data_IF_763612193372
#
_entry.id   IF_763612193372
#
_cell.length_a   1.000
_cell.length_b   1.000
_cell.length_c   1.000
_cell.angle_alpha   90.00
_cell.angle_beta   90.00
_cell.angle_gamma   90.00
#
_symmetry.space_group_name_H-M   'P 1'
#
loop_
_entity.id
_entity.type
_entity.pdbx_description
1 polymer ?
#
# COMPACT_ATOMS: atom_id res chain seq x y z
N UNK A 1 -9.74 -17.43 -24.79
CA UNK A 1 -10.46 -17.66 -23.66
C UNK A 1 -12.18 -16.93 -23.26
N UNK A 2 -12.81 -18.35 -24.18
CA UNK A 2 -14.22 -17.40 -24.01
C UNK A 2 -14.48 -17.39 -22.30
N UNK A 3 -15.50 -15.80 -22.43
CA UNK A 3 -15.76 -15.32 -20.80
C UNK A 3 -16.31 -16.21 -20.19
N UNK A 4 -16.47 -16.91 -19.44
CA UNK A 4 -17.02 -17.35 -18.25
C UNK A 4 -18.07 -17.01 -17.09
N UNK A 5 -17.92 -15.74 -17.60
CA UNK A 5 -19.06 -14.74 -17.02
C UNK A 5 -20.04 -14.30 -17.88
N UNK A 6 -20.31 -14.94 -19.13
CA UNK A 6 -21.41 -14.36 -20.37
C UNK A 6 -23.09 -14.92 -19.64
N UNK A 7 -23.99 -14.34 -19.48
CA UNK A 7 -24.92 -14.73 -19.34
C UNK A 7 -24.86 -14.84 -17.83
N UNK A 8 -24.19 -14.40 -16.65
CA UNK A 8 -24.05 -14.29 -15.19
C UNK A 8 -24.87 -12.96 -14.91
N UNK A 9 -25.22 -12.59 -13.93
CA UNK A 9 -26.34 -11.37 -12.86
C UNK A 9 -25.04 -10.83 -12.45
N UNK A 10 -24.91 -9.63 -12.17
CA UNK A 10 -23.72 -8.43 -11.78
C UNK A 10 -23.66 -8.75 -10.48
N UNK A 11 -24.24 -9.62 -9.88
CA UNK A 11 -23.51 -9.74 -8.46
C UNK A 11 -23.03 -11.36 -8.25
N UNK A 12 -23.59 -12.44 -9.71
CA UNK A 12 -22.57 -13.30 -10.07
C UNK A 12 -21.31 -13.06 -10.28
N UNK A 13 -21.05 -12.30 -11.21
CA UNK A 13 -20.00 -11.62 -11.80
C UNK A 13 -18.73 -11.30 -10.57
N UNK A 14 -19.59 -10.40 -9.61
CA UNK A 14 -18.85 -10.21 -8.76
C UNK A 14 -18.40 -11.69 -7.90
N UNK A 15 -18.98 -12.47 -7.22
CA UNK A 15 -19.01 -13.84 -7.06
C UNK A 15 -18.01 -14.29 -7.90
N UNK A 16 -17.44 -14.53 -9.38
CA UNK A 16 -16.98 -14.99 -10.01
C UNK A 16 -15.32 -14.44 -9.89
N UNK A 17 -15.56 -13.13 -9.47
CA UNK A 17 -14.09 -12.49 -9.43
C UNK A 17 -13.77 -12.95 -7.62
N UNK A 18 -14.38 -12.61 -6.54
CA UNK A 18 -13.46 -13.73 -5.67
C UNK A 18 -13.54 -14.58 -5.19
N UNK A 19 -14.11 -15.57 -6.22
CA UNK A 19 -13.96 -17.26 -6.38
C UNK A 19 -12.46 -17.33 -7.14
N UNK A 20 -12.10 -16.47 -8.20
CA UNK A 20 -10.57 -15.80 -9.03
C UNK A 20 -9.97 -15.46 -8.05
N UNK A 21 -9.97 -14.98 -7.33
CA UNK A 21 -9.25 -14.47 -6.05
C UNK A 21 -8.62 -15.82 -5.28
N UNK A 22 -9.64 -16.19 -4.88
CA UNK A 22 -9.47 -17.34 -4.01
C UNK A 22 -8.45 -18.85 -4.34
N UNK A 23 -8.72 -18.68 -5.79
CA UNK A 23 -7.72 -19.50 -6.26
C UNK A 23 -6.64 -19.11 -6.89
N UNK A 24 -6.44 -18.28 -6.89
CA UNK A 24 -4.98 -17.18 -6.99
C UNK A 24 -3.98 -17.34 -5.76
N UNK A 25 -4.71 -17.42 -4.68
CA UNK A 25 -4.57 -17.46 -3.46
C UNK A 25 -3.97 -18.79 -3.14
N UNK A 26 -4.75 -19.79 -3.29
CA UNK A 26 -4.70 -21.38 -3.08
C UNK A 26 -3.71 -21.84 -4.25
N UNK A 27 -3.33 -20.85 -5.56
CA UNK A 27 -2.25 -21.82 -6.64
C UNK A 27 -1.13 -22.27 -5.83
N UNK A 28 -0.66 -23.20 -6.29
CA UNK A 28 0.57 -23.77 -5.59
C UNK A 28 1.80 -23.35 -6.65
N UNK A 29 1.33 -22.87 -8.02
CA UNK A 29 2.38 -23.10 -9.10
C UNK A 29 2.03 -21.38 -9.12
N UNK A 30 3.72 -20.57 -9.26
CA UNK A 30 3.24 -19.33 -10.04
C UNK A 30 2.48 -19.10 -11.47
N UNK A 31 2.08 -19.60 -11.90
CA UNK A 31 1.54 -19.68 -13.33
C UNK A 31 0.08 -19.65 -13.52
N UNK A 32 -0.30 -20.07 -12.08
CA UNK A 32 -2.03 -20.54 -11.82
C UNK A 32 -2.40 -19.35 -11.16
N UNK A 33 -1.54 -19.11 -10.18
CA UNK A 33 -1.87 -18.14 -9.17
C UNK A 33 -1.62 -16.55 -10.19
N UNK A 34 -0.81 -16.46 -11.18
CA UNK A 34 -1.11 -14.84 -12.20
C UNK A 34 -2.11 -15.68 -13.00
N UNK A 35 -2.65 -17.03 -13.59
CA UNK A 35 -4.06 -16.69 -14.96
C UNK A 35 -4.79 -16.43 -13.38
N UNK A 36 -5.40 -16.60 -12.31
CA UNK A 36 -6.46 -17.01 -11.81
C UNK A 36 -6.06 -15.41 -11.18
N UNK A 37 -5.02 -14.49 -10.75
CA UNK A 37 -5.09 -12.97 -10.63
C UNK A 37 -5.26 -12.12 -11.83
N UNK A 38 -4.89 -12.38 -13.00
CA UNK A 38 -4.97 -11.70 -14.31
C UNK A 38 -6.85 -12.15 -14.15
N UNK A 39 -7.37 -13.16 -14.21
CA UNK A 39 -8.65 -13.20 -14.44
C UNK A 39 -9.66 -12.46 -13.78
N UNK A 40 -8.97 -12.60 -12.75
CA UNK A 40 -9.79 -11.88 -11.33
C UNK A 40 -9.88 -10.22 -11.78
N UNK A 41 -8.50 -9.30 -12.34
CA UNK A 41 -8.47 -8.27 -12.81
C UNK A 41 -9.01 -7.83 -13.85
N UNK A 42 -9.43 -8.50 -14.60
CA UNK A 42 -10.23 -8.40 -16.12
C UNK A 42 -11.51 -8.65 -15.69
N UNK A 43 -11.91 -9.63 -15.22
CA UNK A 43 -13.44 -9.28 -14.91
C UNK A 43 -13.77 -8.12 -13.99
N UNK A 44 -13.42 -8.09 -13.14
CA UNK A 44 -12.79 -6.71 -12.50
C UNK A 44 -13.66 -5.54 -13.04
N UNK A 45 -12.21 -4.74 -13.67
CA UNK A 45 -12.22 -4.35 -15.38
C UNK A 45 -13.37 -4.16 -16.22
N UNK A 46 -14.24 -5.60 -16.30
CA UNK A 46 -15.24 -5.56 -17.65
C UNK A 46 -16.29 -5.39 -16.61
N UNK A 47 -16.57 -5.70 -14.98
CA UNK A 47 -17.85 -5.28 -14.77
C UNK A 47 -18.09 -3.54 -14.49
N UNK A 48 -16.66 -2.75 -14.63
CA UNK A 48 -16.86 -1.63 -14.40
C UNK A 48 -16.91 -0.84 -16.16
N UNK A 49 -16.70 -1.42 -16.85
CA UNK A 49 -16.74 -1.46 -18.22
C UNK A 49 -18.51 -1.18 -18.22
N UNK A 50 -18.53 -2.28 -18.18
CA UNK A 50 -20.53 -2.02 -18.16
C UNK A 50 -21.26 -1.67 -17.42
N UNK A 51 -20.74 -1.27 -16.35
CA UNK A 51 -21.43 -0.27 -15.01
C UNK A 51 -21.52 1.11 -15.82
N UNK A 52 -20.07 1.53 -15.81
CA UNK A 52 -20.32 2.79 -17.10
C UNK A 52 -20.90 2.97 -17.86
N UNK A 53 -21.04 2.01 -18.77
CA UNK A 53 -21.88 1.92 -19.92
C UNK A 53 -23.45 1.88 -19.73
N UNK A 54 -23.64 1.12 -18.76
CA UNK A 54 -25.42 1.75 -17.74
C UNK A 54 -25.18 2.81 -16.61
N UNK A 55 -24.24 3.62 -16.79
CA UNK A 55 -24.82 4.94 -15.79
C UNK A 55 -25.03 5.77 -17.04
N UNK A 56 -25.81 7.18 -16.55
CA UNK A 56 -26.25 7.78 -17.58
C UNK A 56 -25.13 9.37 -17.69
N UNK A 57 -25.07 10.02 -19.01
CA UNK A 57 -23.77 10.62 -19.17
C UNK A 57 -24.11 11.89 -17.93
N UNK A 58 -24.75 12.43 -16.84
CA UNK A 58 -24.63 13.23 -15.88
C UNK A 58 -23.75 12.79 -14.72
N UNK A 59 -23.66 11.52 -14.35
CA UNK A 59 -22.57 10.48 -13.39
C UNK A 59 -21.41 10.97 -13.72
N UNK A 60 -20.43 11.09 -13.31
CA UNK A 60 -19.04 11.58 -13.70
C UNK A 60 -18.37 10.70 -13.36
N UNK A 61 -18.62 9.11 -13.68
CA UNK A 61 -17.83 8.18 -14.09
C UNK A 61 -17.01 7.50 -12.95
N UNK A 62 -17.01 8.05 -11.63
CA UNK A 62 -16.58 7.34 -10.75
C UNK A 62 -17.46 6.82 -9.66
N UNK A 63 -18.84 6.79 -9.70
CA UNK A 63 -19.86 6.50 -8.82
C UNK A 63 -19.79 4.87 -9.40
N UNK A 64 -19.91 3.93 -8.29
CA UNK A 64 -19.46 2.82 -8.34
C UNK A 64 -21.19 2.60 -8.14
N UNK A 65 -21.91 1.44 -8.82
CA UNK A 65 -22.81 0.80 -9.06
C UNK A 65 -23.67 0.06 -7.67
N UNK A 66 -24.45 0.04 -6.95
CA UNK A 66 -24.98 -0.34 -5.50
C UNK A 66 -24.21 -1.70 -5.30
N UNK A 67 -24.10 -2.39 -6.32
CA UNK A 67 -23.84 -4.08 -6.48
C UNK A 67 -21.86 -4.25 -6.37
N UNK A 68 -21.68 -3.28 -6.44
CA UNK A 68 -19.60 -3.14 -6.28
C UNK A 68 -19.30 -2.28 -5.37
N UNK A 69 -18.47 -2.85 -4.91
CA UNK A 69 -17.82 -1.73 -3.67
C UNK A 69 -16.42 -1.29 -4.19
N UNK A 70 -15.90 -0.63 -3.94
CA UNK A 70 -14.43 -0.33 -4.47
C UNK A 70 -13.57 -1.11 -3.55
N UNK A 71 -14.04 -1.93 -3.00
CA UNK A 71 -13.22 -2.86 -2.30
C UNK A 71 -13.05 -4.03 -3.50
N UNK A 72 -14.29 -4.17 -3.79
CA UNK A 72 -14.27 -5.53 -4.52
C UNK A 72 -13.58 -5.35 -6.12
N UNK A 73 -13.06 -3.96 -6.26
CA UNK A 73 -11.99 -3.48 -7.36
C UNK A 73 -10.70 -3.46 -7.19
N UNK A 74 -10.62 -2.73 -5.85
CA UNK A 74 -9.22 -3.24 -5.71
C UNK A 74 -8.20 -3.93 -4.87
N UNK A 75 -8.75 -4.59 -3.99
CA UNK A 75 -8.58 -6.17 -4.04
C UNK A 75 -7.58 -6.80 -5.20
N UNK A 76 -8.28 -7.12 -6.31
CA UNK A 76 -7.72 -7.63 -7.20
C UNK A 76 -6.44 -7.25 -7.44
N UNK A 77 -6.52 -6.14 -7.88
CA UNK A 77 -5.43 -5.57 -8.53
C UNK A 77 -4.43 -5.13 -7.35
N UNK A 78 -4.32 -5.34 -5.59
CA UNK A 78 -3.62 -4.75 -5.04
C UNK A 78 -2.54 -6.26 -5.35
N UNK A 79 -3.54 -7.66 -5.24
CA UNK A 79 -3.18 -9.29 -5.01
C UNK A 79 -2.20 -9.50 -6.29
N UNK A 80 -3.00 -9.22 -7.58
CA UNK A 80 -1.93 -8.91 -8.84
C UNK A 80 -0.60 -8.49 -8.83
N UNK A 81 -1.12 -6.83 -8.27
CA UNK A 81 0.23 -6.27 -8.10
C UNK A 81 1.59 -6.48 -7.15
N UNK A 82 1.14 -7.32 -5.83
CA UNK A 82 1.78 -7.75 -5.13
C UNK A 82 2.59 -8.95 -5.88
N UNK A 83 1.73 -9.75 -6.21
CA UNK A 83 2.49 -11.27 -6.85
C UNK A 83 3.62 -10.47 -8.18
N UNK A 84 3.24 -9.38 -9.16
CA UNK A 84 4.03 -8.77 -10.02
C UNK A 84 5.37 -8.26 -9.28
N UNK A 85 5.50 -7.59 -7.94
CA UNK A 85 5.96 -6.98 -7.49
C UNK A 85 7.38 -8.15 -6.56
N UNK A 86 6.46 -9.51 -6.10
CA UNK A 86 7.45 -10.88 -5.80
C UNK A 86 8.14 -11.28 -7.19
N UNK A 87 7.69 -11.29 -8.12
CA UNK A 87 8.39 -11.87 -9.42
C UNK A 87 9.42 -11.06 -10.08
N UNK A 88 9.48 -9.55 -9.32
CA UNK A 88 10.79 -8.81 -10.22
C UNK A 88 9.97 -8.19 -11.29
N UNK A 89 8.73 -7.96 -11.31
CA UNK A 89 7.98 -6.93 -12.64
C UNK A 89 7.57 -5.36 -11.67
N UNK A 90 8.07 -4.48 -11.73
CA UNK A 90 7.77 -4.21 -11.10
C UNK A 90 6.77 -2.87 -11.94
N UNK A 91 6.92 -2.89 -13.50
CA UNK A 91 6.24 -1.49 -13.86
C UNK A 91 4.65 -2.06 -14.01
N UNK A 92 4.61 -3.75 -14.09
CA UNK A 92 3.05 -4.51 -14.36
C UNK A 92 2.49 -3.84 -12.46
N UNK A 93 3.33 -4.22 -11.43
CA UNK A 93 2.54 -4.12 -10.26
C UNK A 93 2.40 -2.22 -9.98
N UNK A 94 3.41 -1.84 -10.55
CA UNK A 94 3.23 -0.03 -10.04
C UNK A 94 2.06 0.56 -10.82
N UNK A 95 1.34 -0.23 -12.38
CA UNK A 95 0.06 0.15 -12.88
C UNK A 95 -0.90 -0.43 -12.12
N UNK A 96 -0.86 -1.19 -11.54
CA UNK A 96 -2.36 -1.88 -10.75
C UNK A 96 -1.83 -1.33 -9.52
N UNK A 97 -1.54 -1.05 -8.59
CA UNK A 97 -1.32 0.02 -7.38
C UNK A 97 -1.84 1.31 -7.70
N UNK A 98 -1.69 2.03 -8.50
CA UNK A 98 -1.83 3.30 -9.37
C UNK A 98 -3.08 3.38 -9.47
N UNK A 99 -3.36 2.09 -10.69
CA UNK A 99 -5.48 2.60 -10.33
C UNK A 99 -5.76 2.08 -9.46
N UNK A 100 -5.43 1.40 -8.20
CA UNK A 100 -6.12 1.37 -6.80
C UNK A 100 -6.04 2.13 -6.38
N UNK A 101 -5.07 3.44 -6.45
CA UNK A 101 -4.89 4.84 -5.76
C UNK A 101 -6.19 5.07 -6.24
N UNK A 102 -6.27 5.63 -7.37
CA UNK A 102 -7.13 6.29 -8.20
C UNK A 102 -8.51 5.92 -8.00
N UNK A 103 -8.81 4.82 -7.68
CA UNK A 103 -10.02 4.03 -7.64
C UNK A 103 -10.44 4.58 -6.22
N UNK A 104 -9.30 4.57 -5.17
CA UNK A 104 -9.94 4.58 -3.42
C UNK A 104 -9.63 6.20 -3.15
N UNK A 105 -8.95 7.24 -3.94
CA UNK A 105 -8.11 8.34 -3.96
C UNK A 105 -9.51 9.08 -3.40
N UNK A 106 -10.53 9.39 -4.24
CA UNK A 106 -11.84 10.16 -3.81
C UNK A 106 -12.55 9.66 -2.79
N UNK A 107 -12.36 8.26 -2.26
CA UNK A 107 -13.59 7.93 -1.03
C UNK A 107 -13.76 8.82 -0.45
N UNK A 108 -15.24 9.26 -0.04
CA UNK A 108 -15.96 9.68 1.05
C UNK A 108 -15.59 8.66 2.39
N UNK A 109 -15.41 7.50 1.96
CA UNK A 109 -15.30 6.40 3.10
C UNK A 109 -14.08 6.50 3.62
N UNK A 110 -14.22 6.12 4.97
CA UNK A 110 -12.88 5.93 5.65
C UNK A 110 -11.92 4.94 5.62
N UNK A 111 -12.31 3.51 5.77
CA UNK A 111 -11.84 2.39 5.50
C UNK A 111 -11.07 2.42 3.84
N UNK A 112 -12.09 3.15 3.03
CA UNK A 112 -11.34 3.18 1.71
C UNK A 112 -9.97 4.32 1.55
N UNK A 113 -10.33 4.77 2.54
CA UNK A 113 -9.20 5.87 2.40
C UNK A 113 -8.05 5.39 3.48
N UNK A 114 -7.95 4.51 3.88
CA UNK A 114 -6.80 3.62 4.69
C UNK A 114 -6.86 2.38 3.65
N UNK A 115 -7.38 2.39 3.04
CA UNK A 115 -6.69 1.04 2.04
C UNK A 115 -5.76 1.37 1.04
N UNK A 116 -6.58 2.87 0.27
CA UNK A 116 -5.60 3.98 -0.27
C UNK A 116 -4.39 4.06 -0.27
N UNK A 117 -3.91 4.35 1.24
CA UNK A 117 -2.78 4.69 2.10
C UNK A 117 -1.49 3.79 1.75
N UNK A 118 -2.32 2.26 2.44
CA UNK A 118 -1.76 0.99 2.10
C UNK A 118 -1.27 0.90 0.45
N UNK A 119 -2.01 1.20 -0.55
CA UNK A 119 -0.97 1.01 -2.09
C UNK A 119 -0.36 1.96 -2.19
N UNK A 120 -0.76 3.57 -1.54
CA UNK A 120 0.42 3.90 -1.70
C UNK A 120 1.74 4.09 -1.32
N UNK A 121 2.04 3.07 0.01
CA UNK A 121 2.90 2.15 0.85
C UNK A 121 3.62 1.37 -0.18
N UNK A 122 2.99 0.59 -0.72
CA UNK A 122 3.17 -0.57 -1.85
C UNK A 122 4.13 0.06 -2.98
N UNK A 123 3.30 1.13 -3.59
CA UNK A 123 4.45 2.33 -4.45
C UNK A 123 5.36 2.82 -4.04
N UNK A 124 5.73 3.65 -2.71
CA UNK A 124 6.84 3.63 -2.53
C UNK A 124 7.56 2.64 -2.57
N UNK A 125 7.84 1.23 -1.63
CA UNK A 125 8.57 0.35 -1.70
C UNK A 125 8.94 -0.25 -2.40
N UNK A 126 8.09 0.04 -3.88
CA UNK A 126 8.30 -0.67 -5.53
C UNK A 126 9.17 0.76 -6.19
N UNK A 127 8.75 2.23 -5.47
CA UNK A 127 9.93 2.81 -6.33
C UNK A 127 11.68 2.56 -5.23
N UNK A 128 11.38 2.74 -4.19
CA UNK A 128 12.32 2.30 -3.55
C UNK A 128 13.48 1.22 -3.87
N UNK A 129 12.71 0.06 -4.90
CA UNK A 129 13.60 -1.12 -4.92
C UNK A 129 14.96 -1.25 -5.41
N UNK A 130 14.98 0.42 -6.46
CA UNK A 130 16.55 0.63 -7.05
C UNK A 130 16.81 2.18 -6.50
N UNK A 131 17.93 2.10 -5.22
CA UNK A 131 17.59 3.07 -4.31
C UNK A 131 18.50 4.39 -4.93
N UNK A 132 18.29 5.11 -5.75
CA UNK A 132 18.97 6.66 -5.94
C UNK A 132 18.22 7.43 -5.10
N UNK A 133 19.09 8.33 -4.84
CA UNK A 133 18.71 9.84 -4.16
C UNK A 133 16.97 10.20 -4.88
N UNK A 134 17.15 10.24 -6.08
CA UNK A 134 15.76 10.90 -6.71
C UNK A 134 14.60 9.94 -6.45
N UNK A 135 14.96 8.37 -6.46
CA UNK A 135 13.67 7.57 -6.29
C UNK A 135 13.52 7.42 -4.97
N UNK A 136 14.43 7.23 -3.44
CA UNK A 136 14.19 7.34 -2.89
C UNK A 136 13.21 8.84 -2.05
N UNK A 137 13.34 10.00 -2.56
CA UNK A 137 12.87 11.04 -2.53
C UNK A 137 11.63 11.08 -2.81
N UNK A 138 11.65 10.64 -4.36
CA UNK A 138 9.91 9.90 -5.20
C UNK A 138 9.31 8.63 -4.15
N UNK A 139 9.70 7.75 -3.46
CA UNK A 139 8.96 7.02 -2.67
C UNK A 139 8.56 7.71 -1.15
N UNK A 140 9.63 8.45 -0.94
CA UNK A 140 9.25 9.39 0.67
C UNK A 140 8.42 10.04 0.23
N UNK A 141 7.96 11.20 -0.47
CA UNK A 141 6.73 11.57 -1.00
C UNK A 141 5.41 11.18 -1.01
N UNK A 142 5.87 9.53 -1.49
CA UNK A 142 4.50 8.75 -2.17
C UNK A 142 3.95 7.99 -0.61
N UNK A 143 5.08 7.46 0.29
CA UNK A 143 5.03 7.02 1.87
C UNK A 143 4.46 8.24 2.73
N UNK A 144 4.48 9.69 2.87
CA UNK A 144 4.36 10.49 3.08
C UNK A 144 2.93 11.09 2.69
N UNK A 145 2.37 10.84 1.78
CA UNK A 145 1.14 11.16 1.44
C UNK A 145 0.20 9.90 1.76
N UNK A 146 0.60 8.76 1.84
CA UNK A 146 0.24 7.24 2.33
C UNK A 146 -0.25 7.54 3.87
N UNK A 147 0.64 8.08 4.58
CA UNK A 147 0.98 8.13 5.92
C UNK A 147 -0.27 9.31 6.32
N UNK A 148 -0.51 10.57 5.50
CA UNK A 148 -1.42 11.66 6.02
C UNK A 148 -2.49 11.47 5.30
N UNK A 149 -2.95 10.60 4.66
CA UNK A 149 -4.18 10.04 4.62
C UNK A 149 -5.19 9.02 5.49
N UNK A 150 -3.63 7.67 5.71
CA UNK A 150 -4.45 6.99 6.55
C UNK A 150 -4.60 7.47 7.83
N UNK A 151 -3.92 8.58 8.69
CA UNK A 151 -3.60 9.13 9.89
C UNK A 151 -5.01 9.85 10.00
N UNK A 152 -5.53 10.64 8.66
CA UNK A 152 -6.44 11.21 8.81
C UNK A 152 -7.63 10.14 8.50
N UNK A 153 -7.89 9.05 7.81
CA UNK A 153 -8.73 8.24 7.81
C UNK A 153 -8.94 7.59 9.39
N UNK A 154 -7.74 7.23 9.97
CA UNK A 154 -7.65 6.45 11.09
C UNK A 154 -8.78 7.63 12.36
N UNK A 155 -8.70 8.90 11.97
CA UNK A 155 -9.65 9.35 13.11
C UNK A 155 -11.21 8.84 13.50
N UNK A 156 -11.81 8.66 11.79
CA UNK A 156 -12.93 8.40 12.02
C UNK A 156 -13.15 6.45 12.17
N UNK A 157 -12.29 5.90 11.81
CA UNK A 157 -12.47 4.81 12.07
C UNK A 157 -12.77 4.61 14.03
N UNK A 158 -13.31 3.16 14.08
CA UNK A 158 -14.02 2.42 15.07
C UNK A 158 -13.11 0.53 15.27
N UNK A 159 -13.20 0.29 16.46
CA UNK A 159 -13.11 -1.06 16.14
C UNK A 159 -12.05 -1.82 15.58
N UNK A 160 -12.47 -2.88 14.46
CA UNK A 160 -11.58 -3.54 13.98
C UNK A 160 -11.07 -2.83 13.10
N UNK A 161 -11.73 -2.31 12.33
CA UNK A 161 -11.31 -1.35 10.88
C UNK A 161 -10.47 0.38 11.98
N UNK A 162 -10.68 0.17 12.94
CA UNK A 162 -9.09 1.25 13.32
C UNK A 162 -8.32 0.36 13.81
N UNK A 163 -8.59 -0.23 14.28
CA UNK A 163 -7.01 -1.73 14.40
C UNK A 163 -6.39 -1.82 12.94
N UNK A 164 -7.22 -2.33 12.04
CA UNK A 164 -6.96 -2.65 10.79
C UNK A 164 -5.87 -1.33 10.17
N UNK A 165 -6.53 -0.19 10.29
CA UNK A 165 -5.57 0.84 9.64
C UNK A 165 -4.51 1.16 10.11
N UNK A 166 -4.88 1.05 12.12
CA UNK A 166 -3.07 1.05 12.72
C UNK A 166 -2.14 0.39 12.12
N UNK A 167 -2.17 -0.86 12.01
CA UNK A 167 -1.85 -1.64 11.17
C UNK A 167 -0.99 -1.29 10.10
N UNK A 168 -1.43 -0.69 9.26
CA UNK A 168 -1.62 0.14 7.88
C UNK A 168 -0.53 1.15 8.16
N UNK A 169 -1.13 1.84 9.17
CA UNK A 169 -0.43 3.20 9.41
C UNK A 169 1.54 3.57 10.36
N UNK A 170 1.48 2.36 11.23
CA UNK A 170 2.27 1.71 11.92
C UNK A 170 3.46 0.98 10.77
N UNK A 171 2.96 -0.31 9.63
CA UNK A 171 3.98 -0.06 8.17
C UNK A 171 4.68 0.86 7.64
N UNK A 172 3.63 1.57 6.87
CA UNK A 172 3.65 3.29 6.82
C UNK A 172 5.05 4.36 7.24
N UNK A 173 4.43 4.44 8.45
CA UNK A 173 5.96 5.01 9.18
C UNK A 173 6.79 4.27 9.39
N UNK A 174 6.99 2.82 9.45
CA UNK A 174 8.21 2.51 9.52
C UNK A 174 9.54 2.68 8.23
N UNK A 175 8.47 2.28 7.02
CA UNK A 175 8.70 2.28 5.52
C UNK A 175 9.45 3.97 5.30
N UNK A 176 8.28 4.91 5.91
CA UNK A 176 8.71 6.29 5.59
C UNK A 176 9.88 6.38 6.60
N UNK A 177 10.41 5.86 7.80
CA UNK A 177 11.70 6.13 8.68
C UNK A 177 12.79 5.07 7.59
N UNK A 178 12.75 3.87 7.03
CA UNK A 178 13.77 3.30 6.59
C UNK A 178 14.21 4.40 4.91
N UNK A 179 13.40 5.08 4.94
CA UNK A 179 13.20 5.83 3.31
C UNK A 179 14.48 7.07 4.36
N UNK A 180 14.09 7.79 5.50
CA UNK A 180 14.74 9.04 5.95
C UNK A 180 16.15 8.43 6.39
N UNK A 181 16.33 6.98 7.17
CA UNK A 181 17.63 6.50 7.31
C UNK A 181 18.49 6.39 6.06
N UNK A 182 18.00 5.88 4.71
CA UNK A 182 18.71 5.71 3.61
C UNK A 182 19.11 7.05 3.39
N UNK A 183 18.49 8.35 2.84
CA UNK A 183 18.73 9.56 2.92
C UNK A 183 19.58 10.12 3.44
N UNK A 184 20.23 9.60 4.90
CA UNK A 184 21.03 10.11 5.65
C UNK A 184 20.30 11.23 6.93
N UNK A 185 18.69 11.00 7.36
CA UNK A 185 18.31 12.04 7.65
C UNK A 185 17.76 11.02 9.31
N UNK A 186 18.91 10.69 10.04
CA UNK A 186 18.95 9.53 10.66
C UNK A 186 17.90 9.91 12.57
N UNK A 187 17.84 11.64 12.45
CA UNK A 187 16.88 12.13 13.56
C UNK A 187 15.49 11.61 12.92
N UNK A 188 15.01 12.11 11.98
CA UNK A 188 13.60 11.84 11.62
C UNK A 188 13.17 10.28 11.60
N UNK A 189 14.42 9.60 10.92
CA UNK A 189 14.37 8.32 11.42
C UNK A 189 13.75 7.65 12.14
N UNK A 190 14.44 7.98 13.29
CA UNK A 190 14.13 7.74 14.98
C UNK A 190 12.99 8.34 15.42
N UNK A 191 12.23 9.15 14.84
CA UNK A 191 11.21 9.38 15.30
C UNK A 191 10.04 8.86 14.84
N UNK A 192 10.11 8.83 13.58
CA UNK A 192 9.07 7.77 12.47
C UNK A 192 8.91 6.38 12.96
N UNK A 193 10.23 5.77 13.38
CA UNK A 193 9.97 4.89 13.68
C UNK A 193 9.64 4.31 15.75
N UNK A 194 9.97 5.66 16.13
CA UNK A 194 9.58 5.46 17.70
C UNK A 194 7.57 5.62 17.67
N UNK A 195 7.29 6.66 16.26
CA UNK A 195 5.76 6.62 16.15
C UNK A 195 5.01 4.61 15.36
N UNK A 196 5.77 4.51 14.66
CA UNK A 196 5.89 3.09 14.00
C UNK A 196 5.20 1.79 15.08
N UNK A 197 6.32 2.03 16.26
CA UNK A 197 6.80 1.12 17.47
C UNK A 197 5.14 1.35 18.15
N UNK A 198 4.85 2.65 18.47
CA UNK A 198 3.80 2.97 19.33
C UNK A 198 2.34 2.93 18.98
N UNK A 199 2.56 2.81 17.55
CA UNK A 199 1.37 2.37 16.78
C UNK A 199 1.05 1.06 16.16
N UNK A 200 2.25 0.10 16.50
CA UNK A 200 2.10 -1.22 16.24
C UNK A 200 1.69 -1.96 17.87
N UNK A 201 1.86 -1.28 18.84
CA UNK A 201 1.37 -1.86 20.29
C UNK A 201 0.30 -1.87 20.25
N UNK A 202 -0.50 -0.79 20.13
CA UNK A 202 -1.31 -0.14 20.14
C UNK A 202 -2.79 -0.87 19.33
N UNK A 203 -2.26 -1.58 18.15
CA UNK A 203 -2.70 -1.84 17.06
C UNK A 203 -2.72 -3.82 17.25
N UNK A 204 -1.99 -4.33 18.23
CA UNK A 204 -1.76 -5.54 18.67
C UNK A 204 -1.10 -6.51 17.57
N UNK A 205 -0.19 -5.70 16.65
CA UNK A 205 0.96 -5.48 15.98
C UNK A 205 2.39 -6.47 16.22
N UNK A 206 2.49 -7.71 16.74
CA UNK A 206 4.04 -7.79 17.35
C UNK A 206 5.15 -7.80 16.54
N UNK A 207 4.66 -8.47 14.98
CA UNK A 207 5.82 -7.64 14.13
C UNK A 207 6.24 -7.13 13.63
N UNK A 208 5.32 -5.81 13.39
CA UNK A 208 5.56 -4.37 13.60
C UNK A 208 6.07 -3.83 14.94
N UNK A 209 5.88 -4.20 15.95
CA UNK A 209 6.53 -3.62 17.25
C UNK A 209 8.12 -4.49 17.44
N UNK A 210 8.09 -5.77 16.76
CA UNK A 210 10.08 -6.42 16.95
C UNK A 210 10.42 -5.25 15.64
N UNK A 211 9.86 -4.66 14.31
CA UNK A 211 10.69 -4.34 13.27
C UNK A 211 11.02 -3.13 13.82
N UNK A 212 10.07 -2.24 14.44
CA UNK A 212 10.60 -1.10 14.45
C UNK A 212 11.42 -0.54 15.75
N UNK A 213 11.64 -2.26 16.56
CA UNK A 213 12.83 -1.98 18.05
C UNK A 213 13.91 -2.12 17.24
N UNK A 214 14.18 -3.54 16.44
CA UNK A 214 14.90 -3.44 15.86
C UNK A 214 15.85 -2.37 14.90
N UNK A 215 15.15 -1.53 13.97
CA UNK A 215 15.42 -0.73 13.33
C UNK A 215 16.02 0.47 14.12
N UNK A 216 15.30 1.38 15.40
CA UNK A 216 15.85 1.91 16.21
C UNK A 216 16.93 1.79 16.98
N UNK A 217 17.48 -0.03 17.37
CA UNK A 217 18.41 -0.30 17.94
C UNK A 217 19.37 -0.45 16.72
N UNK A 218 19.55 -0.84 15.27
CA UNK A 218 20.48 -0.21 14.67
C UNK A 218 20.66 1.23 14.40
N UNK A 219 20.08 2.50 14.41
CA UNK A 219 20.21 3.43 14.47
C UNK A 219 20.91 4.48 15.55
N UNK A 220 21.08 3.46 17.14
CA UNK A 220 21.50 3.63 18.15
C UNK A 220 23.03 3.01 17.95
N UNK A 221 23.60 2.10 17.38
CA UNK A 221 24.38 1.37 17.32
C UNK A 221 25.34 2.11 16.26
N UNK A 222 25.01 2.73 14.96
CA UNK A 222 25.42 3.45 14.47
C UNK A 222 26.07 5.33 14.69
N UNK A 223 25.62 5.38 15.63
CA UNK A 223 25.35 6.83 16.28
C UNK A 223 26.57 6.43 17.05
N UNK A 224 26.61 5.48 17.68
CA UNK A 224 27.60 5.45 18.66
C UNK A 224 29.21 4.70 18.15
N UNK A 225 29.40 4.38 17.10
CA UNK A 225 30.09 4.21 15.81
C UNK A 225 30.98 5.36 15.39
N UNK A 226 30.30 6.60 15.27
CA UNK A 226 30.90 7.33 14.81
C UNK A 226 31.56 8.81 16.09
N UNK A 227 32.72 8.50 16.56
CA UNK A 227 33.52 9.42 17.48
C UNK A 227 33.13 10.63 16.92
N UNK A 228 32.71 11.82 17.58
CA UNK A 228 33.59 13.02 17.63
C UNK A 228 33.93 13.36 16.26
N UNK A 229 33.36 14.39 15.29
CA UNK A 229 34.16 15.07 14.55
C UNK A 229 34.80 16.39 15.18
N UNK A 230 36.20 16.36 14.91
CA UNK A 230 37.26 17.15 14.91
C UNK A 230 36.77 18.96 15.58
N UNK A 231 36.65 19.15 17.00
CA UNK A 231 36.89 20.69 17.43
C UNK A 231 38.42 21.22 16.36
N UNK A 232 38.26 21.67 15.67
CA UNK A 232 39.12 22.28 14.83
C UNK A 232 39.53 23.67 15.90
N UNK A 233 39.92 23.76 16.89
CA UNK A 233 40.06 24.90 17.68
C UNK A 233 41.20 25.92 16.72
N UNK A 234 40.77 26.47 15.75
CA UNK A 234 41.80 27.47 15.05
C UNK A 234 42.50 28.52 16.41
N UNK A 235 43.59 28.29 16.43
CA UNK A 235 44.10 29.27 17.77
C UNK A 235 44.77 30.60 16.96
N UNK A 236 44.84 31.74 17.70
CA UNK A 236 45.13 32.76 17.00
C UNK A 236 46.76 32.34 17.07
N UNK A 237 47.48 33.04 15.86
CA UNK A 237 48.38 33.69 16.01
C UNK A 237 48.65 34.68 14.64
#
# INVERSE_FOLDING_TARGET
MESGTKGLSPRERVRAVAIALRLAELARRPEDEERWGVRAVEDTLRILQDAAAASRPEDDGLELPAWVTRTDVTVPLERLGSFYAAHGQPEYALALYLRGVDVLGGSADAVDRCRSAQLMNNVAELIAQNATPERLEQAKMWAAKGCAVGAKARTELKGDEAQTCDRTCAVLLFNLGQLCEMLGDAERARELFQRARILATNAQFPEGVQQAAGALMRLRLQTATVPGGLSSNGGTK
#
